data_IF_245176724620
#
_entry.id   IF_245176724620
#
_cell.length_a   1.000
_cell.length_b   1.000
_cell.length_c   1.000
_cell.angle_alpha   90.00
_cell.angle_beta   90.00
_cell.angle_gamma   90.00
#
_symmetry.space_group_name_H-M   'P 1'
#
loop_
_entity.id
_entity.type
_entity.pdbx_description
1 polymer ?
#
# COMPACT_ATOMS: atom_id res chain seq x y z
N UNK A 1 20.12 -38.49 14.89
CA UNK A 1 19.49 -37.62 15.71
C UNK A 1 19.36 -36.52 14.17
N UNK A 2 19.01 -35.58 13.12
CA UNK A 2 19.19 -34.39 12.86
C UNK A 2 18.65 -33.28 13.48
N UNK A 3 19.65 -31.92 13.35
CA UNK A 3 19.45 -31.02 14.25
C UNK A 3 18.45 -29.44 13.44
N UNK A 4 17.50 -29.57 13.80
CA UNK A 4 16.43 -28.81 13.65
C UNK A 4 17.30 -27.46 13.32
N UNK A 5 17.60 -27.15 11.86
CA UNK A 5 17.83 -25.16 12.08
C UNK A 5 17.04 -24.68 12.19
N UNK A 6 16.92 -24.19 13.35
CA UNK A 6 16.06 -22.65 13.44
C UNK A 6 16.70 -21.56 12.66
N UNK A 7 15.57 -21.12 11.28
CA UNK A 7 15.99 -19.93 10.80
C UNK A 7 15.40 -18.73 11.54
N UNK A 8 16.52 -18.37 12.38
CA UNK A 8 16.20 -16.77 13.18
C UNK A 8 16.45 -15.75 11.89
N UNK A 9 15.55 -15.21 11.65
CA UNK A 9 15.03 -13.82 11.03
C UNK A 9 15.31 -12.48 12.15
N UNK A 10 15.94 -11.40 11.78
CA UNK A 10 16.51 -10.65 12.56
C UNK A 10 14.93 -9.57 12.61
N UNK A 11 14.35 -9.22 14.00
CA UNK A 11 13.36 -8.23 14.76
C UNK A 11 13.65 -6.84 14.20
N UNK A 12 12.72 -6.56 13.12
CA UNK A 12 12.23 -5.08 12.29
C UNK A 12 10.96 -4.67 12.87
N UNK A 13 10.63 -4.90 14.15
CA UNK A 13 8.83 -5.02 14.39
C UNK A 13 8.18 -4.12 14.85
N UNK A 14 7.80 -2.99 13.22
CA UNK A 14 6.75 -2.08 13.85
C UNK A 14 6.28 -1.82 11.89
N UNK A 15 7.22 -1.90 10.99
CA UNK A 15 6.62 -1.33 9.51
C UNK A 15 6.53 -2.61 8.85
N UNK A 16 7.17 -3.70 9.29
CA UNK A 16 6.65 -4.95 8.70
C UNK A 16 5.30 -5.37 8.86
N UNK A 17 4.59 -5.26 9.87
CA UNK A 17 3.16 -5.88 10.04
C UNK A 17 2.37 -4.84 8.97
N UNK A 18 2.53 -3.72 9.00
CA UNK A 18 1.66 -3.12 8.19
C UNK A 18 1.19 -2.83 6.86
N UNK A 19 2.49 -3.32 5.98
CA UNK A 19 2.86 -3.59 4.41
C UNK A 19 1.46 -4.77 4.43
N UNK A 20 1.93 -5.98 5.14
CA UNK A 20 1.65 -7.52 4.93
C UNK A 20 -0.35 -7.60 5.27
N UNK A 21 -0.19 -6.36 6.39
CA UNK A 21 -2.13 -6.47 6.15
C UNK A 21 -2.48 -5.95 5.01
N UNK A 22 -2.21 -4.59 4.80
CA UNK A 22 -3.13 -3.68 3.71
C UNK A 22 -3.18 -4.65 2.66
N UNK A 23 -2.08 -5.56 2.16
CA UNK A 23 -1.98 -6.26 0.77
C UNK A 23 -2.52 -7.67 0.95
N UNK A 24 -2.91 -8.06 2.14
CA UNK A 24 -3.52 -9.17 2.75
C UNK A 24 -5.09 -8.56 2.20
N UNK A 25 -5.90 -7.62 2.71
CA UNK A 25 -6.90 -7.06 2.65
C UNK A 25 -7.74 -6.77 1.93
N UNK A 26 -6.34 -6.13 0.88
CA UNK A 26 -6.99 -6.33 -0.44
C UNK A 26 -7.31 -7.21 -1.28
N UNK A 27 -6.34 -7.98 -1.49
CA UNK A 27 -6.23 -9.62 -2.07
C UNK A 27 -7.61 -10.21 -1.53
N UNK A 28 -7.81 -10.53 0.04
CA UNK A 28 -9.24 -10.67 0.60
C UNK A 28 -10.54 -10.27 -0.16
N UNK A 29 -10.52 -9.07 -0.01
CA UNK A 29 -11.73 -8.21 -0.17
C UNK A 29 -12.25 -8.26 -2.07
N UNK A 30 -11.34 -8.24 -2.54
CA UNK A 30 -11.19 -8.10 -4.42
C UNK A 30 -10.32 -9.62 -4.59
N UNK A 31 -10.56 -10.63 -4.25
CA UNK A 31 -10.01 -12.13 -4.55
C UNK A 31 -10.33 -12.36 -5.93
N UNK A 32 -12.03 -12.58 -6.49
CA UNK A 32 -12.19 -12.57 -7.64
C UNK A 32 -11.60 -11.89 -8.82
N UNK A 33 -11.19 -10.62 -7.91
CA UNK A 33 -10.85 -9.69 -9.30
C UNK A 33 -9.56 -9.57 -9.52
N UNK A 34 -8.69 -9.89 -8.48
CA UNK A 34 -7.19 -10.81 -7.97
C UNK A 34 -7.30 -11.68 -9.74
N UNK A 35 -7.62 -13.08 -9.11
CA UNK A 35 -7.57 -13.94 -10.23
C UNK A 35 -8.22 -13.69 -11.74
N UNK A 36 -8.98 -12.73 -11.61
CA UNK A 36 -9.65 -12.25 -13.10
C UNK A 36 -8.26 -11.56 -13.66
N UNK A 37 -7.41 -10.64 -12.76
CA UNK A 37 -6.55 -10.16 -13.43
C UNK A 37 -5.31 -10.69 -13.72
N UNK A 38 -4.92 -11.98 -12.92
CA UNK A 38 -3.38 -12.17 -13.12
C UNK A 38 -3.36 -13.55 -13.05
N UNK A 39 -4.77 -14.51 -12.89
CA UNK A 39 -4.59 -16.20 -12.92
C UNK A 39 -6.08 -15.96 -13.31
N UNK A 40 -6.16 -15.72 -14.96
CA UNK A 40 -7.71 -15.83 -15.58
C UNK A 40 -8.10 -17.27 -15.99
N UNK A 41 -6.96 -18.29 -16.09
CA UNK A 41 -7.46 -19.52 -16.54
C UNK A 41 -8.19 -20.20 -15.26
N UNK A 42 -7.94 -20.04 -13.60
CA UNK A 42 -7.85 -20.26 -12.39
C UNK A 42 -9.66 -19.46 -12.36
N UNK A 43 -9.18 -18.36 -12.63
CA UNK A 43 -10.68 -17.24 -12.36
C UNK A 43 -12.03 -18.13 -13.18
N UNK A 44 -11.65 -18.30 -14.58
CA UNK A 44 -12.54 -18.88 -15.23
C UNK A 44 -13.61 -20.78 -14.28
N UNK A 45 -12.11 -21.41 -14.01
CA UNK A 45 -12.98 -22.76 -13.59
C UNK A 45 -13.39 -22.50 -11.79
N UNK A 46 -13.17 -21.05 -11.16
CA UNK A 46 -13.69 -21.28 -9.58
C UNK A 46 -14.92 -20.30 -9.47
N UNK A 47 -16.05 -21.07 -8.64
CA UNK A 47 -17.41 -20.61 -8.23
C UNK A 47 -17.49 -19.54 -6.75
N UNK A 48 -17.17 -18.54 -7.55
CA UNK A 48 -16.73 -17.29 -6.28
C UNK A 48 -18.33 -17.28 -5.67
N UNK A 49 -19.27 -17.89 -5.98
CA UNK A 49 -20.53 -17.33 -5.25
C UNK A 49 -20.35 -18.22 -3.60
N UNK A 50 -19.61 -19.45 -3.49
CA UNK A 50 -18.97 -20.65 -2.49
C UNK A 50 -17.75 -20.01 -2.21
N UNK A 51 -17.43 -18.86 -1.75
CA UNK A 51 -15.78 -19.07 -0.92
C UNK A 51 -16.17 -18.86 0.26
N UNK A 52 -14.95 -19.81 0.91
CA UNK A 52 -14.79 -19.34 2.44
C UNK A 52 -13.71 -19.18 2.80
N UNK A 53 -13.09 -18.06 3.75
CA UNK A 53 -11.39 -18.08 3.91
C UNK A 53 -11.53 -19.32 5.24
N UNK A 54 -10.09 -19.82 5.25
CA UNK A 54 -9.84 -20.57 6.46
C UNK A 54 -9.23 -20.26 7.16
N UNK A 55 -9.73 -20.44 8.56
CA UNK A 55 -8.43 -20.18 9.78
C UNK A 55 -7.34 -20.47 10.01
N UNK A 56 -6.31 -19.35 10.22
CA UNK A 56 -5.10 -19.41 9.94
C UNK A 56 -4.01 -19.76 11.37
N UNK A 57 -4.79 -20.21 12.59
CA UNK A 57 -4.25 -21.04 13.69
C UNK A 57 -3.06 -21.75 13.67
N UNK A 58 -3.18 -22.76 12.26
CA UNK A 58 -2.22 -23.89 12.79
C UNK A 58 -0.46 -23.64 12.07
N UNK A 59 -0.19 -22.14 11.67
CA UNK A 59 1.25 -22.53 11.24
C UNK A 59 2.17 -21.79 12.06
N UNK A 60 1.52 -21.06 13.55
CA UNK A 60 2.88 -20.32 13.97
C UNK A 60 3.65 -21.55 15.34
N UNK A 61 2.55 -21.96 15.63
CA UNK A 61 3.07 -22.90 16.50
C UNK A 61 4.57 -23.99 15.97
N UNK A 62 4.20 -24.27 14.17
CA UNK A 62 5.30 -25.40 14.41
C UNK A 62 6.67 -25.09 13.36
N UNK A 63 6.69 -23.62 13.04
CA UNK A 63 7.64 -23.21 12.55
C UNK A 63 9.05 -22.58 13.09
N UNK A 64 8.42 -22.44 14.84
CA UNK A 64 9.44 -21.75 15.44
C UNK A 64 9.88 -20.45 15.55
N UNK A 65 9.47 -19.18 15.14
CA UNK A 65 10.21 -17.97 14.95
C UNK A 65 8.48 -16.75 14.93
N UNK A 66 8.29 -16.22 15.21
CA UNK A 66 7.09 -15.33 15.23
C UNK A 66 6.31 -15.66 14.74
N UNK A 67 5.04 -14.63 15.39
CA UNK A 67 3.39 -15.21 14.68
C UNK A 67 3.23 -14.31 13.47
N UNK A 68 3.95 -14.87 12.31
CA UNK A 68 3.15 -14.93 10.75
C UNK A 68 2.03 -14.93 10.73
N UNK A 69 0.78 -14.30 11.39
CA UNK A 69 -0.79 -14.45 10.74
C UNK A 69 -0.28 -14.92 9.48
N UNK A 70 -1.29 -15.52 8.86
CA UNK A 70 -0.59 -16.51 7.95
C UNK A 70 -1.20 -15.87 6.48
N UNK A 71 -1.25 -16.81 5.18
CA UNK A 71 -1.67 -16.31 4.04
C UNK A 71 -2.84 -17.03 3.74
N UNK A 72 -3.12 -16.30 2.46
CA UNK A 72 -4.64 -16.13 2.24
C UNK A 72 -4.87 -17.29 1.83
N UNK A 73 -6.20 -17.88 2.85
CA UNK A 73 -6.06 -19.52 2.17
C UNK A 73 -7.80 -19.55 2.12
N UNK A 74 -8.34 -19.52 0.93
CA UNK A 74 -9.79 -19.68 0.40
C UNK A 74 -10.35 -20.99 0.01
N UNK A 75 -10.83 -21.59 0.53
CA UNK A 75 -11.96 -22.66 0.07
C UNK A 75 -12.35 -21.95 -0.67
N UNK A 76 -12.91 -23.05 -2.36
CA UNK A 76 -13.74 -22.30 -3.28
C UNK A 76 -13.66 -23.53 -4.12
N UNK A 77 -15.23 -23.68 -4.66
CA UNK A 77 -15.57 -24.94 -5.17
C UNK A 77 -14.83 -24.78 -6.86
N UNK A 78 -15.32 -25.77 -7.81
CA UNK A 78 -14.67 -25.74 -9.19
C UNK A 78 -16.04 -25.86 -9.79
N UNK A 79 -16.28 -24.65 -10.62
CA UNK A 79 -17.94 -24.67 -11.35
C UNK A 79 -17.73 -26.22 -12.01
N UNK A 80 -19.39 -26.58 -11.67
CA UNK A 80 -19.48 -27.80 -12.44
C UNK A 80 -19.08 -29.31 -11.98
N UNK A 81 -18.37 -28.77 -10.74
CA UNK A 81 -17.85 -29.90 -9.84
C UNK A 81 -18.11 -30.09 -9.11
N UNK A 82 -18.08 -31.17 -8.01
CA UNK A 82 -18.36 -31.14 -6.90
C UNK A 82 -16.83 -31.28 -5.77
N UNK A 83 -16.06 -30.89 -6.36
CA UNK A 83 -14.69 -30.47 -6.31
C UNK A 83 -14.66 -29.24 -5.45
N UNK A 84 -13.80 -29.55 -4.21
CA UNK A 84 -13.71 -28.06 -3.09
C UNK A 84 -12.22 -28.23 -3.24
N UNK A 85 -11.64 -27.38 -3.58
CA UNK A 85 -10.22 -26.78 -2.85
C UNK A 85 -9.80 -25.88 -2.68
N UNK A 86 -8.24 -25.60 -1.70
CA UNK A 86 -8.31 -24.63 -1.58
C UNK A 86 -7.20 -24.08 -2.09
N UNK A 87 -6.78 -22.44 -2.45
CA UNK A 87 -6.31 -21.63 -2.72
C UNK A 87 -5.28 -20.68 -1.20
N UNK A 88 -4.05 -21.16 -2.05
CA UNK A 88 -3.26 -20.40 -0.70
C UNK A 88 -3.06 -19.67 -1.87
N UNK A 89 -2.81 -18.28 -1.34
CA UNK A 89 -1.87 -17.15 -1.70
C UNK A 89 -0.84 -16.34 -0.84
N UNK A 90 0.10 -16.37 -1.35
CA UNK A 90 1.30 -16.00 -0.30
C UNK A 90 1.84 -14.27 -0.72
N UNK A 91 1.50 -13.14 -0.33
CA UNK A 91 2.50 -12.06 -0.36
C UNK A 91 4.08 -12.07 -0.08
N UNK A 92 4.47 -11.57 -0.47
CA UNK A 92 5.96 -11.62 -0.15
C UNK A 92 6.65 -10.28 -0.18
N UNK A 93 7.03 -9.54 0.71
CA UNK A 93 7.56 -7.97 0.49
C UNK A 93 9.30 -8.19 0.67
N UNK A 94 9.86 -9.21 0.63
CA UNK A 94 11.50 -8.82 0.69
C UNK A 94 11.47 -10.22 0.09
N UNK A 95 13.18 -10.20 -0.55
CA UNK A 95 13.72 -11.59 -1.29
C UNK A 95 14.40 -12.24 -0.01
N UNK A 96 13.79 -13.42 -0.21
CA UNK A 96 14.50 -15.02 0.64
C UNK A 96 14.44 -16.09 -0.09
N UNK A 97 15.94 -16.54 -0.05
CA UNK A 97 17.00 -17.35 -0.69
C UNK A 97 15.79 -19.02 -0.63
N UNK A 98 15.25 -19.07 0.27
CA UNK A 98 14.84 -20.65 0.85
C UNK A 98 13.19 -20.25 0.51
N UNK A 99 12.21 -19.31 -0.06
CA UNK A 99 10.94 -19.09 -0.27
C UNK A 99 10.34 -19.84 -0.60
N UNK A 100 10.42 -21.17 -1.90
CA UNK A 100 9.99 -21.76 -3.13
C UNK A 100 9.78 -23.28 -1.25
N UNK A 101 11.20 -23.30 -0.60
CA UNK A 101 10.82 -24.16 0.49
C UNK A 101 9.35 -24.00 1.02
N UNK A 102 9.72 -23.39 1.96
CA UNK A 102 8.67 -22.52 2.82
C UNK A 102 7.47 -22.70 2.00
N UNK A 103 7.19 -22.50 0.53
CA UNK A 103 5.75 -22.86 0.40
C UNK A 103 5.45 -24.07 0.08
N UNK A 104 6.20 -25.09 -0.46
CA UNK A 104 5.87 -26.23 0.06
C UNK A 104 5.60 -26.75 1.16
N UNK A 105 6.67 -26.34 2.35
CA UNK A 105 6.32 -26.56 3.93
C UNK A 105 4.45 -26.55 3.80
N UNK A 106 3.85 -25.34 3.89
CA UNK A 106 3.05 -24.52 3.87
C UNK A 106 1.85 -25.45 3.54
N UNK A 107 2.20 -25.75 1.86
CA UNK A 107 1.19 -27.08 1.38
C UNK A 107 0.97 -27.80 1.80
N UNK A 108 2.36 -28.30 2.37
CA UNK A 108 2.00 -29.77 3.51
C UNK A 108 1.18 -30.01 4.70
N UNK A 109 1.43 -28.81 5.13
CA UNK A 109 0.59 -28.70 6.17
C UNK A 109 -0.83 -28.34 6.16
N UNK A 110 -0.92 -27.51 4.82
CA UNK A 110 -2.65 -26.92 4.41
C UNK A 110 -3.19 -28.48 4.50
N UNK A 111 -1.86 -29.07 3.42
CA UNK A 111 -2.64 -30.80 3.05
C UNK A 111 -2.98 -31.63 3.97
N UNK A 112 -2.29 -31.60 4.73
CA UNK A 112 -2.33 -32.37 5.94
C UNK A 112 -3.62 -32.30 7.11
N UNK A 113 -3.42 -30.68 7.24
CA UNK A 113 -5.05 -30.35 7.87
C UNK A 113 -6.47 -30.68 7.03
N UNK A 114 -6.31 -30.22 5.83
CA UNK A 114 -7.71 -30.21 5.30
C UNK A 114 -7.79 -31.02 4.21
N UNK A 115 -7.15 -31.64 4.08
CA UNK A 115 -6.71 -33.14 2.95
C UNK A 115 -7.90 -32.71 1.66
N UNK A 116 -7.36 -31.57 1.06
CA UNK A 116 -8.33 -31.01 -0.03
C UNK A 116 -6.82 -30.71 -1.03
N UNK A 117 -7.48 -30.96 -2.13
CA UNK A 117 -6.53 -30.23 -3.69
C UNK A 117 -6.29 -28.78 -3.19
N UNK A 118 -5.00 -28.64 -3.45
CA UNK A 118 -4.14 -27.12 -3.02
C UNK A 118 -3.50 -26.46 -4.33
N UNK A 119 -4.16 -25.19 -4.61
CA UNK A 119 -3.42 -24.24 -5.05
C UNK A 119 -2.71 -23.31 -4.76
N UNK A 120 -1.46 -23.37 -4.74
CA UNK A 120 -0.67 -22.49 -4.45
C UNK A 120 -0.11 -21.40 -5.34
N UNK A 121 -0.33 -19.84 -5.03
CA UNK A 121 0.08 -18.89 -5.80
C UNK A 121 0.67 -17.72 -4.67
N UNK A 122 2.19 -17.89 -5.07
CA UNK A 122 3.43 -16.56 -4.63
C UNK A 122 3.34 -15.00 -5.24
N UNK A 123 2.97 -13.86 -4.30
CA UNK A 123 2.78 -12.62 -4.97
C UNK A 123 3.97 -12.03 -4.49
N UNK A 124 4.68 -11.90 -5.25
CA UNK A 124 6.27 -11.09 -5.09
C UNK A 124 6.04 -9.28 -5.36
N UNK A 125 6.19 -8.41 -4.08
CA UNK A 125 5.81 -7.00 -4.23
C UNK A 125 7.16 -6.27 -3.82
N UNK A 126 8.68 -6.69 -4.11
CA UNK A 126 9.82 -6.26 -3.63
C UNK A 126 9.62 -4.92 -4.52
N UNK A 127 11.05 -4.29 -4.49
CA UNK A 127 11.78 -3.09 -5.89
C UNK A 127 12.20 -3.91 -6.60
N UNK A 128 13.13 -5.04 -6.66
CA UNK A 128 14.19 -5.64 -7.86
C UNK A 128 13.49 -6.69 -8.43
N UNK A 129 14.20 -6.99 -9.46
CA UNK A 129 13.85 -7.79 -10.05
C UNK A 129 14.75 -9.05 -9.83
N UNK A 130 14.10 -10.05 -8.80
CA UNK A 130 14.65 -11.67 -9.28
C UNK A 130 14.48 -12.36 -9.88
N UNK A 131 15.27 -13.52 -9.79
CA UNK A 131 14.77 -14.53 -10.69
C UNK A 131 14.25 -15.55 -9.92
N UNK A 132 12.89 -15.71 -9.49
CA UNK A 132 11.94 -16.29 -8.01
C UNK A 132 12.19 -17.77 -8.79
N UNK A 133 12.80 -18.99 -7.94
CA UNK A 133 12.34 -20.18 -8.18
C UNK A 133 10.66 -20.24 -8.05
N UNK A 134 9.81 -21.12 -9.09
CA UNK A 134 8.86 -21.65 -8.65
C UNK A 134 8.40 -23.08 -8.13
N UNK A 135 9.61 -23.81 -8.31
CA UNK A 135 9.53 -24.92 -7.80
C UNK A 135 10.64 -24.79 -6.46
N UNK A 136 10.09 -26.64 -6.41
CA UNK A 136 10.98 -26.93 -4.98
C UNK A 136 10.66 -28.31 -4.96
N UNK A 137 12.37 -29.12 -5.18
CA UNK A 137 12.59 -30.41 -6.14
C UNK A 137 13.20 -31.02 -4.64
N UNK A 138 12.91 -32.37 -4.22
CA UNK A 138 13.58 -33.34 -3.58
C UNK A 138 14.00 -34.40 -4.81
N UNK A 139 15.44 -34.82 -4.43
CA UNK A 139 16.01 -35.79 -5.35
C UNK A 139 17.28 -36.43 -4.58
N UNK A 140 17.33 -37.67 -5.03
CA UNK A 140 18.73 -37.95 -4.69
C UNK A 140 19.34 -38.53 -5.84
N UNK A 141 20.65 -38.92 -5.96
CA UNK A 141 21.40 -39.32 -7.17
C UNK A 141 20.62 -40.83 -7.92
N UNK A 142 20.19 -41.31 -7.18
CA UNK A 142 19.40 -42.96 -7.72
C UNK A 142 18.16 -42.43 -7.76
N UNK A 143 17.14 -41.41 -7.22
CA UNK A 143 15.81 -41.28 -6.88
C UNK A 143 15.13 -39.96 -6.90
N UNK A 144 14.38 -39.62 -7.90
CA UNK A 144 13.31 -38.36 -7.66
C UNK A 144 12.52 -38.68 -6.83
N UNK A 145 12.17 -37.97 -5.52
CA UNK A 145 10.84 -38.16 -4.51
C UNK A 145 9.88 -37.06 -4.73
N UNK A 146 10.24 -35.84 -5.12
CA UNK A 146 9.03 -35.10 -5.62
C UNK A 146 9.76 -33.56 -6.49
N UNK A 147 8.63 -33.13 -6.97
CA UNK A 147 8.38 -31.91 -7.26
C UNK A 147 7.69 -30.86 -7.30
N UNK A 148 7.62 -30.05 -6.52
CA UNK A 148 6.05 -29.20 -6.08
C UNK A 148 6.51 -27.79 -6.94
N UNK A 149 5.19 -27.18 -7.12
CA UNK A 149 5.03 -26.26 -8.04
C UNK A 149 3.88 -25.20 -7.44
N UNK A 150 4.44 -24.32 -7.86
CA UNK A 150 2.82 -23.05 -7.53
C UNK A 150 3.30 -22.06 -8.68
N UNK A 151 2.39 -21.26 -8.25
CA UNK A 151 2.39 -20.09 -9.07
C UNK A 151 2.59 -19.13 -8.75
N UNK A 152 3.33 -18.03 -10.23
CA UNK A 152 3.95 -16.68 -9.34
C UNK A 152 3.19 -15.52 -10.32
N UNK A 153 3.46 -14.68 -9.24
CA UNK A 153 3.41 -13.53 -9.54
C UNK A 153 3.90 -12.34 -9.27
N UNK A 154 4.89 -11.70 -9.99
CA UNK A 154 6.00 -10.61 -10.19
C UNK A 154 5.40 -9.20 -10.24
N UNK A 155 4.90 -8.81 -9.50
CA UNK A 155 4.28 -7.34 -9.86
C UNK A 155 5.21 -6.18 -10.57
N UNK A 156 6.57 -6.66 -9.80
CA UNK A 156 7.95 -5.36 -10.33
C UNK A 156 7.98 -5.66 -12.07
N UNK A 157 7.47 -6.84 -12.21
CA UNK A 157 7.87 -7.30 -13.88
C UNK A 157 6.85 -7.23 -14.86
N UNK A 158 5.38 -6.63 -14.15
CA UNK A 158 4.82 -6.00 -14.79
C UNK A 158 4.60 -4.11 -15.37
N UNK A 159 4.54 -4.05 -16.14
CA UNK A 159 4.67 -3.31 -17.27
C UNK A 159 3.24 -2.11 -16.51
N UNK A 160 3.12 -1.17 -15.67
CA UNK A 160 2.02 -0.49 -15.09
C UNK A 160 1.29 0.25 -16.48
N UNK A 161 1.96 0.80 -17.18
CA UNK A 161 0.82 0.90 -18.78
C UNK A 161 0.22 0.44 -18.79
N UNK A 162 0.58 -0.95 -19.40
CA UNK A 162 -0.61 -2.21 -19.84
C UNK A 162 -1.86 -2.53 -19.01
N UNK A 163 -1.89 -1.67 -17.52
CA UNK A 163 -3.14 -2.04 -16.63
C UNK A 163 -3.99 -0.24 -16.45
N UNK A 164 -3.38 0.75 -17.44
CA UNK A 164 -4.40 1.85 -17.06
C UNK A 164 -5.77 1.74 -17.44
N UNK A 165 -5.74 1.70 -18.60
CA UNK A 165 -7.31 1.14 -19.27
C UNK A 165 -7.92 -0.08 -18.60
N UNK A 166 -7.49 -0.67 -17.61
CA UNK A 166 -8.35 -1.99 -16.96
C UNK A 166 -9.14 -1.26 -15.82
N UNK A 167 -10.86 -1.86 -16.38
CA UNK A 167 -11.47 -1.69 -14.94
C UNK A 167 -11.57 -2.31 -13.45
N UNK A 168 -10.70 -3.02 -13.83
CA UNK A 168 -10.24 -3.87 -12.72
C UNK A 168 -9.70 -3.08 -11.60
N UNK A 169 -10.22 -3.33 -10.13
CA UNK A 169 -9.75 -2.56 -8.76
C UNK A 169 -8.38 -3.00 -8.36
N UNK A 170 -8.54 -4.21 -8.25
CA UNK A 170 -7.18 -4.64 -7.44
C UNK A 170 -5.73 -4.31 -8.96
N UNK A 171 -6.34 -3.88 -10.19
CA UNK A 171 -5.20 -2.83 -11.38
C UNK A 171 -4.90 -1.95 -10.61
N UNK A 172 -5.81 -1.17 -10.57
CA UNK A 172 -5.55 0.40 -9.59
C UNK A 172 -5.33 0.33 -8.14
N UNK A 173 -5.20 -0.04 -7.52
CA UNK A 173 -4.53 -0.53 -6.01
C UNK A 173 -2.87 -1.18 -6.51
N UNK A 174 -2.64 -2.34 -7.32
CA UNK A 174 -1.65 -2.64 -7.71
C UNK A 174 -0.49 -1.97 -8.56
N UNK A 175 -1.34 -0.67 -9.38
CA UNK A 175 -0.10 0.05 -10.22
C UNK A 175 1.00 0.67 -9.37
N UNK A 176 1.31 0.93 -8.17
CA UNK A 176 1.98 1.46 -7.60
C UNK A 176 3.03 0.60 -6.77
N UNK A 177 2.83 -0.78 -7.23
CA UNK A 177 3.77 -2.19 -7.26
C UNK A 177 4.03 -2.23 -8.14
N UNK A 178 4.12 -2.10 -9.30
CA UNK A 178 3.90 -2.65 -10.88
C UNK A 178 5.44 -1.79 -11.58
N UNK A 179 6.03 -2.45 -12.44
CA UNK A 179 7.72 -2.01 -13.05
C UNK A 179 7.23 -0.02 -13.79
N UNK A 180 7.35 0.51 -12.86
CA UNK A 180 7.59 2.21 -13.30
C UNK A 180 8.76 2.83 -12.81
N UNK A 181 9.45 3.75 -13.32
CA UNK A 181 10.44 4.26 -13.02
C UNK A 181 10.31 5.63 -12.21
N UNK A 182 11.30 5.97 -11.32
CA UNK A 182 11.00 7.46 -10.80
C UNK A 182 10.36 8.43 -11.05
N UNK A 183 11.01 9.13 -12.67
CA UNK A 183 10.65 9.91 -13.41
C UNK A 183 9.28 9.50 -13.53
N UNK A 184 8.57 8.23 -13.54
CA UNK A 184 7.12 8.02 -14.10
C UNK A 184 6.33 8.33 -12.48
N UNK A 185 6.80 8.57 -11.70
CA UNK A 185 5.78 8.16 -10.20
C UNK A 185 4.60 9.42 -10.25
N UNK A 186 5.21 10.32 -10.45
CA UNK A 186 3.79 11.23 -10.87
C UNK A 186 2.24 10.69 -12.01
N UNK A 187 3.73 10.24 -13.01
CA UNK A 187 2.24 9.84 -13.91
C UNK A 187 1.06 8.70 -13.25
N UNK A 188 2.26 7.68 -13.17
CA UNK A 188 1.59 6.64 -12.32
C UNK A 188 0.30 6.95 -11.27
N UNK A 189 0.69 8.14 -10.16
CA UNK A 189 -0.59 8.80 -9.48
C UNK A 189 -1.40 9.36 -10.36
N UNK A 190 -1.12 10.17 -11.35
CA UNK A 190 -2.03 10.67 -11.98
C UNK A 190 -3.53 9.72 -12.92
N UNK A 191 -2.85 9.00 -13.69
CA UNK A 191 -3.45 7.82 -14.19
C UNK A 191 -3.98 6.86 -13.14
N UNK A 192 -3.41 6.45 -11.73
CA UNK A 192 -4.59 6.19 -10.90
C UNK A 192 -5.95 7.00 -10.51
N UNK A 193 -5.63 8.31 -10.08
CA UNK A 193 -6.85 9.30 -10.30
C UNK A 193 -8.09 9.19 -11.31
N UNK A 194 -7.22 9.10 -12.46
CA UNK A 194 -8.36 8.85 -14.04
C UNK A 194 -8.84 7.50 -14.04
N UNK A 195 -8.29 6.44 -13.15
CA UNK A 195 -8.88 4.85 -13.25
C UNK A 195 -10.16 5.15 -11.83
N UNK A 196 -9.48 6.11 -11.16
CA UNK A 196 -10.78 6.17 -9.99
C UNK A 196 -11.83 6.84 -10.73
N UNK A 197 -11.66 8.16 -11.28
CA UNK A 197 -12.59 8.84 -11.94
C UNK A 197 -13.49 8.43 -13.07
N UNK A 198 -12.81 7.16 -13.60
CA UNK A 198 -13.83 6.25 -14.87
C UNK A 198 -14.85 5.18 -14.15
N UNK A 199 -14.39 4.53 -13.21
CA UNK A 199 -14.62 3.31 -12.57
C UNK A 199 -16.35 3.91 -11.49
N UNK A 200 -16.12 5.06 -11.02
CA UNK A 200 -17.06 5.48 -10.41
C UNK A 200 -17.67 4.39 -9.20
N UNK A 201 -16.52 4.17 -8.49
CA UNK A 201 -16.74 3.36 -7.04
C UNK A 201 -17.67 3.90 -6.36
N UNK A 202 -18.45 3.01 -5.28
CA UNK A 202 -18.98 3.09 -3.88
C UNK A 202 -17.75 3.85 -3.17
N UNK A 203 -17.82 5.02 -2.35
CA UNK A 203 -17.13 5.45 -1.54
C UNK A 203 -15.95 4.65 -0.69
N UNK A 204 -16.65 3.41 -0.36
CA UNK A 204 -15.93 2.41 0.21
C UNK A 204 -14.64 1.92 -0.40
N UNK A 205 -15.28 1.38 -1.19
CA UNK A 205 -14.27 0.66 -2.50
C UNK A 205 -12.90 2.09 -2.38
N UNK A 206 -13.43 3.04 -3.04
CA UNK A 206 -12.72 3.40 -3.22
C UNK A 206 -11.64 4.35 -2.24
N UNK A 207 -11.91 4.85 -1.05
CA UNK A 207 -11.36 4.65 0.45
C UNK A 207 -10.33 3.67 0.44
N UNK A 208 -10.69 2.63 0.38
CA UNK A 208 -9.49 1.36 0.57
C UNK A 208 -8.46 1.53 -0.37
N UNK A 209 -9.09 1.07 -1.75
CA UNK A 209 -8.21 1.44 -3.31
C UNK A 209 -7.50 2.29 -2.55
N UNK A 210 -7.92 4.02 -2.39
CA UNK A 210 -7.00 4.81 -2.59
C UNK A 210 -5.67 4.61 -1.18
N UNK A 211 -6.17 4.37 -0.09
CA UNK A 211 -5.68 4.30 1.21
C UNK A 211 -4.27 2.83 0.68
N UNK A 212 -4.21 1.91 0.06
CA UNK A 212 -3.59 1.19 -0.09
C UNK A 212 -2.56 2.09 -1.08
N UNK A 213 -3.42 2.75 -2.05
CA UNK A 213 -2.21 2.67 -3.28
C UNK A 213 -1.24 4.35 -2.38
N UNK A 214 -1.94 5.16 -1.68
CA UNK A 214 -0.82 6.19 -1.24
C UNK A 214 0.07 5.40 -0.15
N UNK A 215 -0.12 4.61 0.79
CA UNK A 215 0.57 4.10 1.80
C UNK A 215 1.93 3.27 0.42
N UNK A 216 2.07 2.81 -0.22
CA UNK A 216 3.40 2.54 -1.44
C UNK A 216 3.50 3.23 -2.31
N UNK A 217 2.53 4.39 -3.10
CA UNK A 217 3.47 5.53 -3.88
C UNK A 217 2.79 7.13 -3.26
N UNK A 218 3.63 7.59 -2.35
CA UNK A 218 3.71 8.83 -1.47
C UNK A 218 4.67 9.70 -2.44
N UNK A 219 4.00 10.27 -3.55
CA UNK A 219 4.42 11.81 -3.74
C UNK A 219 5.38 12.82 -2.59
N UNK A 220 6.11 13.43 -3.11
CA UNK A 220 6.81 14.39 -2.11
C UNK A 220 6.50 15.57 -2.64
N UNK A 221 6.00 17.21 -1.80
CA UNK A 221 5.71 17.96 -1.87
C UNK A 221 5.49 18.39 -3.70
N UNK A 222 6.97 18.88 -3.64
CA UNK A 222 6.93 19.10 -5.50
C UNK A 222 6.57 17.56 -6.11
N UNK A 223 6.41 16.79 -6.50
CA UNK A 223 6.11 15.54 -7.49
C UNK A 223 4.35 16.33 -7.28
N UNK A 224 3.75 16.61 -5.85
CA UNK A 224 2.27 16.65 -6.08
C UNK A 224 2.34 17.29 -6.39
N UNK A 225 2.70 19.12 -6.11
CA UNK A 225 2.34 20.31 -7.04
C UNK A 225 2.38 20.25 -8.78
N UNK A 226 3.24 19.29 -9.11
CA UNK A 226 3.72 18.63 -10.84
C UNK A 226 2.52 18.00 -11.08
N UNK A 227 1.63 17.28 -10.07
CA UNK A 227 0.45 16.25 -10.27
C UNK A 227 -0.43 17.13 -10.68
N UNK A 228 -0.81 18.48 -9.61
CA UNK A 228 -1.94 19.46 -10.14
C UNK A 228 -1.79 20.06 -11.44
N UNK A 229 -0.60 20.44 -10.99
CA UNK A 229 -0.31 20.78 -12.76
C UNK A 229 -0.67 20.48 -13.72
N UNK A 230 -0.28 18.84 -13.89
CA UNK A 230 -0.41 17.88 -14.68
C UNK A 230 -2.49 18.01 -15.18
N UNK A 231 -2.66 17.87 -13.76
CA UNK A 231 -4.30 17.71 -13.58
C UNK A 231 -4.56 18.54 -14.34
N UNK A 232 -4.58 19.80 -13.82
CA UNK A 232 -5.11 20.92 -14.36
C UNK A 232 -5.22 21.12 -16.02
N UNK A 233 -4.32 20.72 -16.44
CA UNK A 233 -4.21 20.43 -18.15
C UNK A 233 -4.87 19.38 -19.05
N UNK A 234 -5.17 18.90 -17.98
CA UNK A 234 -7.08 17.59 -18.62
C UNK A 234 -7.60 18.73 -18.51
N UNK A 235 -8.72 17.79 -19.73
CA UNK A 235 -9.77 18.08 -19.78
C UNK A 235 -10.53 18.80 -18.78
N UNK A 236 -11.25 19.73 -18.79
CA UNK A 236 -11.98 20.82 -17.16
C UNK A 236 -12.87 19.75 -16.50
N UNK A 237 -13.96 18.69 -17.24
CA UNK A 237 -14.58 18.06 -16.59
C UNK A 237 -14.27 16.60 -15.54
N UNK A 238 -12.74 16.13 -16.44
CA UNK A 238 -12.30 14.95 -15.80
C UNK A 238 -11.56 15.98 -14.82
N UNK A 239 -10.59 16.89 -15.00
CA UNK A 239 -9.77 17.91 -13.49
C UNK A 239 -11.19 17.82 -12.58
N UNK A 240 -11.91 18.36 -13.03
CA UNK A 240 -13.06 19.14 -11.58
C UNK A 240 -13.41 17.62 -11.18
N UNK A 241 -13.73 16.51 -11.67
CA UNK A 241 -13.89 14.79 -11.01
C UNK A 241 -12.83 14.42 -10.32
N UNK A 242 -11.85 14.75 -10.41
CA UNK A 242 -10.45 14.54 -10.36
C UNK A 242 -10.41 15.22 -8.69
N UNK A 243 -10.40 16.33 -8.63
CA UNK A 243 -10.73 17.79 -7.43
C UNK A 243 -11.44 17.23 -6.27
N UNK A 244 -12.62 16.71 -7.05
CA UNK A 244 -13.82 16.10 -6.27
C UNK A 244 -13.83 15.07 -5.37
N UNK A 245 -12.65 14.09 -5.63
CA UNK A 245 -12.45 12.74 -4.78
C UNK A 245 -12.12 13.38 -3.35
N UNK A 246 -12.97 12.84 -2.61
CA UNK A 246 -13.17 13.23 -0.87
C UNK A 246 -11.71 13.33 -0.95
N UNK A 247 -10.62 12.12 -0.89
CA UNK A 247 -9.00 12.35 -0.88
C UNK A 247 -8.31 13.59 -1.48
N UNK A 248 -8.70 14.24 -2.84
CA UNK A 248 -7.69 15.33 -2.98
C UNK A 248 -8.43 16.76 -1.91
N UNK A 249 -9.37 16.32 -0.96
CA UNK A 249 -9.78 17.66 -0.24
C UNK A 249 -8.98 17.05 1.43
N UNK A 250 -8.32 16.14 1.45
CA UNK A 250 -7.46 16.25 2.46
C UNK A 250 -5.62 16.69 1.84
N UNK A 251 -5.75 16.86 0.84
CA UNK A 251 -4.48 17.43 0.02
C UNK A 251 -4.57 19.00 0.39
N UNK A 252 -5.50 19.31 -0.21
CA UNK A 252 -5.97 20.69 0.09
C UNK A 252 -6.04 21.66 1.52
N UNK A 253 -6.67 20.27 2.27
CA UNK A 253 -6.32 20.40 3.53
C UNK A 253 -5.29 20.41 4.29
N UNK A 254 -3.97 20.03 4.10
CA UNK A 254 -2.93 20.33 4.23
C UNK A 254 -2.30 21.32 3.67
N UNK A 255 -2.27 21.38 2.94
CA UNK A 255 -1.81 22.86 1.96
C UNK A 255 -2.37 24.35 2.63
N UNK A 256 -3.31 24.17 2.78
CA UNK A 256 -4.38 25.27 3.76
C UNK A 256 -3.77 25.19 5.40
N UNK A 257 -3.26 23.77 5.81
CA UNK A 257 -3.09 24.45 7.07
C UNK A 257 -1.58 24.44 7.05
N UNK A 258 -1.46 24.23 6.19
CA UNK A 258 1.01 24.72 5.56
C UNK A 258 0.69 26.31 5.51
N UNK A 259 -0.38 26.80 4.95
CA UNK A 259 -0.38 28.37 4.68
C UNK A 259 -0.83 28.70 6.05
N UNK A 260 -1.71 29.01 6.79
CA UNK A 260 -2.13 29.57 8.10
C UNK A 260 -1.03 29.01 8.83
N UNK A 261 -0.65 28.10 8.84
CA UNK A 261 0.74 27.80 10.14
C UNK A 261 1.72 28.77 9.44
N UNK A 262 2.16 29.22 8.11
CA UNK A 262 3.11 29.90 8.50
C UNK A 262 2.86 31.52 8.67
N UNK A 263 1.41 31.85 8.50
CA UNK A 263 1.03 32.94 8.04
C UNK A 263 1.17 33.47 9.94
N UNK A 264 0.59 32.24 10.83
CA UNK A 264 0.35 32.35 12.52
C UNK A 264 1.83 32.65 12.78
N UNK A 265 2.93 31.84 12.05
CA UNK A 265 4.37 31.83 12.92
C UNK A 265 5.29 33.25 12.45
N UNK A 266 5.03 33.34 11.33
CA UNK A 266 5.57 35.24 10.87
C UNK A 266 4.57 36.25 12.02
N UNK A 267 3.20 35.85 12.13
CA UNK A 267 2.80 36.94 13.33
C UNK A 267 2.86 36.64 14.65
N UNK A 268 3.31 35.40 15.14
CA UNK A 268 3.94 34.83 16.53
C UNK A 268 5.90 36.08 16.26
N UNK A 269 6.43 35.55 15.06
CA UNK A 269 7.76 36.31 15.32
C UNK A 269 7.91 38.09 15.12
N UNK A 270 6.87 38.54 14.54
CA UNK A 270 6.52 39.68 14.68
C UNK A 270 6.11 40.35 15.64
N UNK A 271 5.56 39.86 16.58
CA UNK A 271 5.09 40.06 17.81
C UNK A 271 6.29 39.71 19.09
N UNK A 272 6.69 38.80 18.85
CA UNK A 272 8.35 38.69 19.50
C UNK A 272 9.03 39.55 19.24
N UNK A 273 9.15 40.07 17.90
CA UNK A 273 9.99 41.71 17.72
C UNK A 273 9.46 42.55 18.63
N UNK A 274 8.38 43.11 18.27
CA UNK A 274 7.43 44.10 19.09
C UNK A 274 8.19 43.87 20.49
N UNK A 275 8.01 42.73 21.22
CA UNK A 275 7.98 42.83 22.29
C UNK A 275 9.51 42.54 22.86
N UNK A 276 10.34 42.61 22.34
CA UNK A 276 12.02 42.83 22.31
C UNK A 276 12.00 44.44 22.11
N UNK A 277 11.76 45.08 21.11
CA UNK A 277 11.61 46.47 20.79
C UNK A 277 10.89 47.27 21.98
N UNK A 278 9.92 46.98 22.46
CA UNK A 278 8.97 47.42 23.95
C UNK A 278 10.37 47.32 25.00
N UNK A 279 10.68 46.26 25.03
CA UNK A 279 11.76 46.06 26.22
C UNK A 279 12.37 47.02 26.04
N UNK A 280 13.50 46.94 24.90
CA UNK A 280 14.35 47.71 24.74
C UNK A 280 14.14 49.79 24.83
N UNK A 281 12.74 49.94 24.90
CA UNK A 281 12.38 51.43 25.12
C UNK A 281 11.72 52.54 23.31
N UNK A 282 11.94 51.27 22.24
CA UNK A 282 11.50 51.84 21.22
C UNK A 282 10.55 52.73 21.37
N UNK A 283 10.03 53.90 20.86
CA UNK A 283 8.43 54.23 20.34
C UNK A 283 7.54 53.84 19.59
N UNK A 284 6.55 53.69 20.28
CA UNK A 284 5.73 53.02 19.19
C UNK A 284 5.42 52.76 18.36
N UNK A 285 5.16 54.27 17.33
CA UNK A 285 5.44 54.60 15.88
C UNK A 285 6.86 53.94 14.84
N UNK A 286 7.73 53.81 16.06
CA UNK A 286 8.82 52.55 14.87
C UNK A 286 9.02 50.93 15.04
N UNK A 287 7.77 50.87 15.96
CA UNK A 287 7.64 49.28 16.51
C UNK A 287 6.48 49.15 15.14
N UNK A 288 5.47 49.82 14.98
CA UNK A 288 4.65 49.42 14.75
C UNK A 288 4.98 49.42 12.81
N UNK A 289 5.89 50.32 12.76
CA UNK A 289 6.73 50.48 11.23
C UNK A 289 7.33 49.29 10.60
N UNK A 290 8.33 48.82 11.67
CA UNK A 290 9.34 47.98 11.44
C UNK A 290 8.82 46.14 11.69
N UNK A 291 7.56 46.34 12.47
CA UNK A 291 6.85 44.64 12.64
C UNK A 291 5.66 44.95 11.52
N UNK A 292 5.23 45.87 11.18
CA UNK A 292 3.81 45.98 10.39
C UNK A 292 2.59 45.64 11.06
N UNK A 293 2.97 45.64 12.70
CA UNK A 293 1.42 45.38 13.34
C UNK A 293 1.14 46.68 13.51
N UNK A 294 -0.56 46.45 14.18
CA UNK A 294 -1.39 47.56 14.21
C UNK A 294 -0.76 48.04 15.30
N UNK A 295 -0.86 49.58 15.71
CA UNK A 295 -0.72 49.96 17.13
C UNK A 295 -1.32 49.74 18.30
N UNK A 296 -2.60 48.95 17.84
CA UNK A 296 -3.31 48.78 19.02
C UNK A 296 -3.05 47.75 19.59
N UNK A 297 -2.76 46.59 18.65
CA UNK A 297 -2.17 45.09 18.89
C UNK A 297 -0.61 44.99 19.82
N UNK A 298 0.28 46.29 19.27
CA UNK A 298 1.22 46.53 19.74
C UNK A 298 0.94 46.96 21.75
N UNK A 299 0.18 47.99 22.07
CA UNK A 299 -0.29 48.25 22.95
C UNK A 299 -0.67 47.40 23.92
N UNK A 300 -1.73 45.85 23.32
CA UNK A 300 -2.15 44.84 23.95
C UNK A 300 -1.15 43.63 24.57
N UNK A 301 0.17 43.94 23.44
CA UNK A 301 1.25 43.26 23.94
C UNK A 301 1.97 43.98 24.95
N UNK A 302 2.29 44.97 25.17
CA UNK A 302 2.62 46.45 25.84
C UNK A 302 1.85 45.63 27.57
N UNK A 303 0.87 45.89 27.52
CA UNK A 303 -0.23 45.37 29.19
C UNK A 303 0.12 44.12 28.98
N UNK A 304 0.15 43.41 28.79
CA UNK A 304 0.22 41.67 29.02
C UNK A 304 2.20 41.33 29.54
N UNK A 305 2.60 42.00 29.41
CA UNK A 305 3.99 42.22 29.78
C UNK A 305 4.35 42.99 30.95
N UNK A 306 3.21 43.78 31.33
CA UNK A 306 3.25 44.11 33.18
C UNK A 306 2.68 43.17 34.10
N UNK A 307 2.32 42.36 34.03
CA UNK A 307 2.14 41.06 34.94
C UNK A 307 3.24 40.23 34.87
#
# INVERSE_FOLDING_TARGET
MPVLFYVYEDAGTSRYTDHDQLFKELLHTFFAEFLELFFPEVHKYIDFSAIRPLSEEVFTDLLGGESRRADIVIEAKLKGEETILIIHVEPQSYYQTNFHERMYLYFSLLYNKYRKPILPIAVFTYDKNYNEKNEFTMSFPFFHVLSFQFLTLTLRKLRWRDFIHSNNLVAAALLCKMGFTEAERVEVKKEFLRMLVRMQLDPARQRLIYGFFERYLKLTDEEEKVLMQEVNKLDPELASKIMELPISYEEKGKEIGKEIGKEIGRNEEKRKIAQNMIKEGFPLNIIAKITELPVEEIKLIMEKGND
#
